data_IF_502341986253
#
_entry.id   IF_502341986253
#
_cell.length_a   1.000
_cell.length_b   1.000
_cell.length_c   1.000
_cell.angle_alpha   90.00
_cell.angle_beta   90.00
_cell.angle_gamma   90.00
#
_symmetry.space_group_name_H-M   'P 1'
#
loop_
_entity.id
_entity.type
_entity.pdbx_description
1 polymer ?
2 water ?
#
# COMPACT_ATOMS: atom_id res chain seq x y z
N UNK A 7 -8.28 0.72 -23.77
CA UNK A 7 -6.82 0.65 -23.36
C UNK A 7 -6.47 0.03 -21.97
N UNK A 8 -5.18 -0.30 -21.72
CA UNK A 8 -4.77 -1.10 -20.53
C UNK A 8 -4.16 -0.26 -19.32
N UNK A 9 -4.04 1.00 -19.55
CA UNK A 9 -3.46 1.93 -18.58
C UNK A 9 -4.50 2.93 -18.18
N UNK A 10 -4.24 3.52 -17.00
CA UNK A 10 -4.99 4.65 -16.58
C UNK A 10 -4.58 5.87 -17.40
N UNK A 11 -5.54 6.44 -18.18
CA UNK A 11 -5.13 7.60 -19.03
C UNK A 11 -4.78 8.86 -18.36
N UNK A 12 -5.06 8.93 -17.04
CA UNK A 12 -4.89 10.14 -16.31
C UNK A 12 -3.50 10.20 -15.64
N UNK A 13 -2.75 9.11 -15.74
CA UNK A 13 -1.40 9.03 -15.12
C UNK A 13 -0.41 8.55 -16.18
N UNK A 14 0.90 8.90 -16.00
CA UNK A 14 1.91 8.40 -16.99
C UNK A 14 1.89 6.90 -17.10
N UNK A 15 1.91 6.41 -18.33
CA UNK A 15 1.99 4.97 -18.59
C UNK A 15 3.38 4.43 -18.42
N UNK A 16 3.87 4.40 -17.17
CA UNK A 16 5.12 3.86 -16.82
C UNK A 16 4.93 2.78 -15.82
N UNK A 17 5.71 1.74 -15.91
CA UNK A 17 5.79 0.70 -14.89
C UNK A 17 6.38 1.38 -13.62
N UNK A 18 5.66 1.17 -12.48
CA UNK A 18 5.98 1.88 -11.24
C UNK A 18 7.25 1.38 -10.53
N UNK A 19 7.62 2.07 -9.43
CA UNK A 19 8.92 1.88 -8.79
C UNK A 19 9.05 0.52 -8.07
N UNK A 20 10.30 -0.01 -8.05
CA UNK A 20 10.53 -1.32 -7.36
C UNK A 20 10.32 -2.53 -8.23
N UNK A 21 10.06 -2.29 -9.54
CA UNK A 21 9.94 -3.38 -10.50
C UNK A 21 11.29 -4.14 -10.53
N UNK A 22 11.28 -5.41 -10.98
CA UNK A 22 12.46 -6.26 -10.93
C UNK A 22 13.71 -5.59 -11.50
N UNK A 23 14.79 -5.59 -10.70
CA UNK A 23 16.09 -4.96 -11.05
C UNK A 23 16.27 -3.48 -10.98
N UNK A 24 15.19 -2.72 -10.71
CA UNK A 24 15.30 -1.32 -10.58
C UNK A 24 16.09 -0.94 -9.27
N UNK A 25 16.41 0.37 -9.09
CA UNK A 25 17.27 0.79 -7.94
C UNK A 25 16.63 0.36 -6.59
N UNK A 26 15.31 0.47 -6.56
CA UNK A 26 14.58 0.34 -5.32
C UNK A 26 14.47 -1.15 -5.03
N UNK A 27 14.28 -1.96 -6.05
CA UNK A 27 14.17 -3.38 -5.88
C UNK A 27 15.47 -3.95 -5.33
N UNK A 28 16.59 -3.46 -5.88
CA UNK A 28 17.90 -4.06 -5.51
C UNK A 28 18.22 -3.63 -4.05
N UNK A 29 18.01 -2.33 -3.75
CA UNK A 29 18.16 -1.77 -2.36
C UNK A 29 17.38 -2.57 -1.36
N UNK A 30 16.14 -2.92 -1.66
CA UNK A 30 15.31 -3.66 -0.73
C UNK A 30 15.53 -5.18 -0.59
N UNK A 31 16.22 -5.80 -1.54
CA UNK A 31 16.38 -7.26 -1.53
C UNK A 31 17.53 -7.74 -0.62
N UNK A 32 18.33 -6.83 -0.10
CA UNK A 32 19.36 -7.21 0.88
C UNK A 32 18.74 -7.96 2.09
N UNK A 33 19.51 -8.88 2.65
CA UNK A 33 19.07 -9.57 3.84
C UNK A 33 18.77 -8.57 4.96
N UNK A 34 19.61 -7.58 5.14
CA UNK A 34 19.44 -6.62 6.23
C UNK A 34 18.20 -5.75 6.03
N UNK A 35 17.99 -5.24 4.80
CA UNK A 35 16.76 -4.48 4.55
C UNK A 35 15.51 -5.29 4.75
N UNK A 36 15.49 -6.52 4.26
CA UNK A 36 14.38 -7.38 4.33
C UNK A 36 14.10 -7.63 5.83
N UNK A 37 15.15 -7.98 6.58
CA UNK A 37 14.94 -8.19 8.03
C UNK A 37 14.46 -6.91 8.76
N UNK A 38 15.02 -5.74 8.45
CA UNK A 38 14.60 -4.47 9.03
C UNK A 38 13.11 -4.24 8.76
N UNK A 39 12.71 -4.43 7.52
CA UNK A 39 11.22 -4.29 7.22
C UNK A 39 10.33 -5.27 7.97
N UNK A 40 10.76 -6.53 8.03
CA UNK A 40 9.99 -7.57 8.73
C UNK A 40 9.85 -7.20 10.22
N UNK A 41 10.95 -6.78 10.87
CA UNK A 41 10.87 -6.48 12.28
C UNK A 41 10.03 -5.20 12.53
N UNK A 42 10.33 -4.17 11.73
CA UNK A 42 9.57 -2.94 11.91
C UNK A 42 8.06 -3.21 11.78
N UNK A 43 7.64 -4.06 10.82
CA UNK A 43 6.23 -4.42 10.63
C UNK A 43 5.70 -5.11 11.88
N UNK A 44 6.48 -6.04 12.41
CA UNK A 44 6.11 -6.74 13.65
C UNK A 44 5.94 -5.74 14.78
N UNK A 45 6.84 -4.78 14.86
CA UNK A 45 6.83 -3.72 15.94
C UNK A 45 5.53 -2.89 15.81
N UNK A 46 5.23 -2.52 14.57
CA UNK A 46 3.99 -1.76 14.37
C UNK A 46 2.72 -2.55 14.66
N UNK A 47 2.68 -3.82 14.30
CA UNK A 47 1.54 -4.66 14.58
C UNK A 47 1.29 -4.81 16.09
N UNK A 48 2.39 -4.89 16.79
CA UNK A 48 2.40 -4.96 18.30
C UNK A 48 1.78 -3.69 18.88
N UNK A 49 2.17 -2.55 18.30
CA UNK A 49 1.62 -1.26 18.66
C UNK A 49 0.10 -1.15 18.41
N UNK A 50 -0.36 -1.68 17.27
CA UNK A 50 -1.74 -1.62 16.89
C UNK A 50 -2.54 -2.49 17.87
N UNK A 51 -2.13 -3.74 18.00
CA UNK A 51 -2.82 -4.68 18.88
C UNK A 51 -2.72 -4.23 20.36
N UNK A 52 -1.60 -3.62 20.74
CA UNK A 52 -1.49 -3.05 22.15
C UNK A 52 -2.53 -1.97 22.44
N UNK A 53 -2.84 -1.16 21.44
CA UNK A 53 -3.76 -0.02 21.59
C UNK A 53 -5.19 -0.54 21.74
N UNK A 54 -5.40 -1.79 21.36
CA UNK A 54 -6.67 -2.52 21.57
C UNK A 54 -6.66 -3.36 22.87
N UNK A 55 -5.55 -3.31 23.62
CA UNK A 55 -5.39 -4.11 24.86
C UNK A 55 -4.97 -5.56 24.61
N UNK A 56 -4.29 -5.80 23.49
CA UNK A 56 -3.87 -7.18 23.15
C UNK A 56 -2.32 -7.23 23.05
N UNK A 57 -1.74 -8.20 23.75
CA UNK A 57 -0.31 -8.47 23.72
C UNK A 57 -0.05 -9.96 23.51
N UNK A 58 0.33 -10.31 22.29
CA UNK A 58 0.53 -11.72 21.89
C UNK A 58 1.86 -12.26 22.51
N UNK A 59 1.90 -13.54 22.90
CA UNK A 59 3.09 -14.09 23.53
C UNK A 59 3.57 -15.36 22.88
N UNK A 60 4.51 -16.03 23.52
CA UNK A 60 5.00 -17.30 23.02
C UNK A 60 5.35 -17.20 21.55
N UNK A 61 5.44 -18.36 20.86
CA UNK A 61 5.91 -18.34 19.46
C UNK A 61 4.72 -18.12 18.50
N UNK A 71 2.10 -12.13 4.13
CA UNK A 71 2.06 -10.73 4.63
C UNK A 71 1.94 -10.52 6.18
N UNK A 72 1.34 -11.51 6.91
CA UNK A 72 1.10 -11.35 8.34
C UNK A 72 -0.37 -10.96 8.67
N UNK A 73 -1.22 -10.85 7.66
CA UNK A 73 -2.65 -10.59 7.89
C UNK A 73 -3.22 -11.70 8.91
N UNK A 74 -2.65 -12.92 8.85
CA UNK A 74 -3.05 -13.99 9.77
C UNK A 74 -2.74 -13.76 11.26
N UNK A 75 -1.84 -12.84 11.57
CA UNK A 75 -1.55 -12.50 12.96
C UNK A 75 -2.65 -11.66 13.65
N UNK A 76 -3.56 -11.08 12.87
CA UNK A 76 -4.59 -10.25 13.39
C UNK A 76 -5.72 -11.19 13.81
N UNK A 77 -6.14 -11.10 15.10
CA UNK A 77 -7.33 -11.85 15.48
C UNK A 77 -8.52 -11.49 14.64
N UNK A 78 -9.36 -12.46 14.35
CA UNK A 78 -10.58 -12.16 13.56
C UNK A 78 -11.37 -11.02 14.16
N UNK A 79 -11.47 -10.99 15.51
CA UNK A 79 -12.19 -9.99 16.20
C UNK A 79 -11.81 -8.58 15.76
N UNK A 80 -10.56 -8.45 15.36
CA UNK A 80 -10.02 -7.09 15.14
C UNK A 80 -9.67 -6.82 13.67
N UNK A 81 -10.11 -7.69 12.78
CA UNK A 81 -9.85 -7.51 11.35
C UNK A 81 -10.50 -6.22 10.81
N UNK A 82 -11.77 -5.98 11.12
CA UNK A 82 -12.44 -4.75 10.71
C UNK A 82 -11.68 -3.54 11.23
N UNK A 83 -11.41 -3.53 12.53
CA UNK A 83 -10.65 -2.45 13.13
C UNK A 83 -9.33 -2.23 12.42
N UNK A 84 -8.65 -3.30 12.05
CA UNK A 84 -7.36 -3.20 11.32
C UNK A 84 -7.52 -2.45 10.00
N UNK A 85 -8.56 -2.80 9.27
CA UNK A 85 -8.85 -2.08 8.00
C UNK A 85 -9.08 -0.60 8.26
N UNK A 86 -9.86 -0.27 9.29
CA UNK A 86 -10.06 1.12 9.61
C UNK A 86 -8.80 1.86 10.00
N UNK A 87 -7.91 1.16 10.74
CA UNK A 87 -6.62 1.75 11.16
C UNK A 87 -5.72 2.01 9.97
N UNK A 88 -5.63 1.06 9.04
CA UNK A 88 -4.88 1.23 7.82
C UNK A 88 -5.39 2.48 7.03
N UNK A 89 -6.69 2.61 6.90
CA UNK A 89 -7.28 3.74 6.11
C UNK A 89 -6.98 5.05 6.86
N UNK A 90 -7.12 5.04 8.18
CA UNK A 90 -6.80 6.23 8.97
C UNK A 90 -5.35 6.65 8.76
N UNK A 91 -4.46 5.67 8.81
CA UNK A 91 -3.08 5.86 8.62
C UNK A 91 -2.73 6.45 7.26
N UNK A 92 -3.32 5.85 6.18
CA UNK A 92 -3.15 6.43 4.88
C UNK A 92 -3.71 7.86 4.81
N UNK A 93 -4.86 8.07 5.40
CA UNK A 93 -5.51 9.39 5.45
C UNK A 93 -4.67 10.45 6.12
N UNK A 94 -3.90 10.02 7.09
CA UNK A 94 -3.05 10.95 7.82
C UNK A 94 -2.01 11.60 6.94
N UNK A 95 -1.75 11.01 5.79
CA UNK A 95 -0.74 11.46 4.86
C UNK A 95 -1.29 12.30 3.74
N UNK A 96 -2.55 12.68 3.81
CA UNK A 96 -3.22 13.49 2.76
C UNK A 96 -2.43 14.79 2.60
N UNK A 97 -2.20 15.15 1.36
CA UNK A 97 -1.46 16.34 1.00
C UNK A 97 0.07 16.18 0.92
N UNK A 98 0.62 15.07 1.44
CA UNK A 98 2.08 14.81 1.32
C UNK A 98 2.40 14.72 -0.16
N UNK A 99 3.54 15.29 -0.53
CA UNK A 99 3.85 15.25 -1.92
C UNK A 99 4.15 13.89 -2.50
N UNK A 100 3.85 13.79 -3.80
CA UNK A 100 4.26 12.64 -4.58
C UNK A 100 5.73 12.62 -4.85
N UNK A 101 6.34 11.45 -4.66
CA UNK A 101 7.72 11.18 -4.98
C UNK A 101 7.90 9.75 -5.43
N UNK A 102 8.35 9.58 -6.67
CA UNK A 102 8.59 8.30 -7.23
C UNK A 102 9.58 7.46 -6.41
N UNK A 103 9.13 6.27 -5.97
CA UNK A 103 9.94 5.48 -5.10
C UNK A 103 9.94 5.90 -3.65
N UNK A 104 9.17 6.92 -3.29
CA UNK A 104 9.14 7.45 -1.92
C UNK A 104 8.34 6.65 -0.95
N UNK A 105 8.84 6.57 0.31
CA UNK A 105 8.07 6.01 1.41
C UNK A 105 8.89 4.98 2.19
N UNK A 106 8.80 5.04 3.51
CA UNK A 106 9.29 4.01 4.40
C UNK A 106 8.08 3.42 5.07
N UNK A 107 8.30 2.50 6.00
CA UNK A 107 7.18 1.94 6.73
C UNK A 107 6.64 2.84 7.79
N UNK A 108 7.35 3.92 8.09
CA UNK A 108 6.96 4.89 9.09
C UNK A 108 6.57 6.26 8.60
N UNK A 109 6.73 6.58 7.29
CA UNK A 109 6.36 7.88 6.82
C UNK A 109 6.94 8.13 5.42
N UNK A 110 6.71 9.34 4.88
CA UNK A 110 7.31 9.69 3.57
C UNK A 110 8.78 9.61 3.60
N UNK A 111 9.41 9.42 2.46
CA UNK A 111 10.85 9.43 2.35
C UNK A 111 11.29 9.91 0.97
N UNK A 112 12.57 10.23 0.83
CA UNK A 112 13.10 10.46 -0.55
C UNK A 112 12.90 9.18 -1.36
N UNK A 113 12.72 9.39 -2.68
CA UNK A 113 12.51 8.30 -3.59
C UNK A 113 13.75 7.96 -4.41
N UNK A 114 13.51 7.46 -5.63
CA UNK A 114 14.59 7.07 -6.54
C UNK A 114 14.24 7.70 -7.89
N UNK A 115 15.26 7.77 -8.76
CA UNK A 115 15.04 8.39 -10.05
C UNK A 115 14.48 9.76 -9.91
N UNK A 116 13.36 10.10 -10.58
CA UNK A 116 12.77 11.41 -10.49
C UNK A 116 12.45 11.87 -9.03
N UNK A 117 12.28 10.88 -8.15
CA UNK A 117 11.96 11.12 -6.73
C UNK A 117 13.19 11.23 -5.79
N UNK A 118 14.41 11.20 -6.33
CA UNK A 118 15.58 11.00 -5.49
C UNK A 118 15.81 12.16 -4.48
N UNK A 119 15.36 13.34 -4.79
CA UNK A 119 15.56 14.50 -3.92
C UNK A 119 14.24 15.05 -3.39
N UNK A 120 13.11 14.29 -3.43
CA UNK A 120 11.82 14.77 -2.98
C UNK A 120 11.32 13.81 -1.91
N UNK A 121 11.11 14.36 -0.73
CA UNK A 121 10.43 13.57 0.31
C UNK A 121 8.93 13.43 0.01
N UNK A 122 8.46 12.17 -0.07
CA UNK A 122 7.08 11.94 -0.28
C UNK A 122 6.71 10.47 -0.33
N UNK A 123 5.60 10.20 -1.05
CA UNK A 123 5.14 8.84 -1.31
C UNK A 123 4.86 8.66 -2.79
N UNK A 124 5.12 7.43 -3.29
CA UNK A 124 4.42 7.06 -4.50
C UNK A 124 3.27 6.07 -4.21
N UNK A 125 2.61 5.64 -5.28
CA UNK A 125 1.32 4.92 -5.09
C UNK A 125 1.49 3.69 -4.15
N UNK A 126 2.45 2.86 -4.46
CA UNK A 126 2.74 1.65 -3.75
C UNK A 126 3.43 1.93 -2.40
N UNK A 127 4.21 3.02 -2.31
CA UNK A 127 4.85 3.42 -1.06
C UNK A 127 3.78 3.73 -0.05
N UNK A 128 2.75 4.46 -0.47
CA UNK A 128 1.73 4.90 0.48
C UNK A 128 1.01 3.69 1.08
N UNK A 129 0.50 2.78 0.19
CA UNK A 129 -0.30 1.68 0.66
C UNK A 129 0.53 0.65 1.51
N UNK A 130 1.83 0.49 1.19
CA UNK A 130 2.72 -0.34 1.98
C UNK A 130 2.92 0.29 3.35
N UNK A 131 3.15 1.59 3.43
CA UNK A 131 3.21 2.26 4.73
C UNK A 131 1.94 2.00 5.54
N UNK A 132 0.76 2.15 4.90
CA UNK A 132 -0.53 2.05 5.59
C UNK A 132 -0.72 0.69 6.17
N UNK A 133 -0.48 -0.34 5.39
CA UNK A 133 -0.70 -1.73 5.88
C UNK A 133 0.26 -2.13 6.95
N UNK A 134 1.48 -1.60 6.86
CA UNK A 134 2.50 -1.96 7.84
C UNK A 134 2.10 -1.54 9.25
N UNK A 135 1.24 -0.51 9.35
CA UNK A 135 0.73 -0.09 10.66
C UNK A 135 -0.01 -1.13 11.48
N UNK A 136 -0.58 -2.15 10.85
CA UNK A 136 -1.33 -3.21 11.55
C UNK A 136 -0.54 -4.54 11.51
N UNK A 137 0.73 -4.44 11.15
CA UNK A 137 1.64 -5.60 11.04
C UNK A 137 1.53 -6.46 9.80
N UNK A 138 1.00 -5.89 8.70
CA UNK A 138 0.90 -6.58 7.45
C UNK A 138 1.90 -5.92 6.50
N UNK A 139 2.83 -6.74 6.00
CA UNK A 139 3.86 -6.22 5.09
C UNK A 139 3.50 -6.72 3.68
N UNK A 140 3.18 -5.77 2.81
CA UNK A 140 2.91 -6.10 1.46
C UNK A 140 4.20 -5.72 0.68
N UNK A 141 4.33 -6.32 -0.51
CA UNK A 141 5.50 -6.03 -1.36
C UNK A 141 5.67 -4.60 -1.77
N UNK A 142 6.87 -4.23 -2.13
CA UNK A 142 7.14 -2.86 -2.54
C UNK A 142 6.61 -2.46 -3.90
N UNK A 143 6.65 -3.40 -4.87
CA UNK A 143 6.22 -3.08 -6.19
C UNK A 143 4.72 -3.33 -6.34
N UNK A 144 4.01 -2.38 -6.98
CA UNK A 144 2.59 -2.48 -7.20
C UNK A 144 2.18 -3.81 -7.86
N UNK A 145 2.98 -4.24 -8.86
CA UNK A 145 2.62 -5.50 -9.51
C UNK A 145 2.67 -6.71 -8.65
N UNK A 146 3.51 -6.63 -7.62
CA UNK A 146 3.60 -7.67 -6.60
C UNK A 146 2.45 -7.50 -5.62
N UNK A 147 2.17 -6.27 -5.21
CA UNK A 147 1.02 -6.04 -4.34
C UNK A 147 -0.25 -6.64 -4.92
N UNK A 148 -0.43 -6.56 -6.24
CA UNK A 148 -1.59 -7.05 -6.89
C UNK A 148 -1.84 -8.52 -6.52
N UNK A 149 -0.74 -9.23 -6.29
CA UNK A 149 -0.82 -10.70 -6.05
C UNK A 149 -0.66 -11.08 -4.62
N UNK A 150 -0.74 -10.10 -3.73
CA UNK A 150 -0.42 -10.30 -2.32
C UNK A 150 -1.67 -10.59 -1.47
N UNK A 151 -2.85 -10.70 -2.05
CA UNK A 151 -4.02 -11.04 -1.30
C UNK A 151 -4.90 -11.90 -2.14
N UNK A 152 -6.21 -11.69 -2.02
CA UNK A 152 -7.19 -12.51 -2.73
C UNK A 152 -7.91 -11.67 -3.77
N UNK A 153 -7.83 -12.11 -5.03
CA UNK A 153 -8.43 -11.39 -6.11
C UNK A 153 -9.93 -11.44 -6.02
N UNK A 154 -10.59 -10.31 -6.11
CA UNK A 154 -12.02 -10.18 -6.02
C UNK A 154 -12.51 -9.38 -7.22
N UNK A 155 -13.64 -9.77 -7.85
CA UNK A 155 -14.26 -8.99 -8.93
C UNK A 155 -14.59 -7.60 -8.48
N UNK A 156 -14.27 -6.59 -9.28
CA UNK A 156 -14.54 -5.21 -8.83
C UNK A 156 -15.94 -4.92 -8.35
N UNK A 157 -16.95 -5.60 -8.92
CA UNK A 157 -18.33 -5.45 -8.42
C UNK A 157 -18.53 -5.82 -6.95
N UNK A 158 -17.64 -6.66 -6.43
CA UNK A 158 -17.70 -7.18 -5.07
C UNK A 158 -16.66 -6.46 -4.16
N UNK A 159 -16.07 -5.39 -4.66
CA UNK A 159 -14.98 -4.66 -3.86
C UNK A 159 -15.62 -4.07 -2.62
N UNK A 160 -14.84 -4.00 -1.57
CA UNK A 160 -15.29 -3.22 -0.38
C UNK A 160 -14.17 -2.41 0.19
N UNK A 161 -14.58 -1.50 1.08
CA UNK A 161 -13.65 -0.62 1.78
C UNK A 161 -12.46 -1.37 2.33
N UNK A 162 -11.26 -0.93 1.99
CA UNK A 162 -10.04 -1.57 2.33
C UNK A 162 -9.30 -2.31 1.22
N UNK A 163 -10.03 -2.68 0.18
CA UNK A 163 -9.38 -3.36 -0.91
C UNK A 163 -8.39 -2.43 -1.62
N UNK A 164 -7.40 -3.06 -2.27
CA UNK A 164 -6.49 -2.31 -3.15
C UNK A 164 -6.97 -2.43 -4.59
N UNK A 165 -6.97 -1.29 -5.30
CA UNK A 165 -7.38 -1.14 -6.71
C UNK A 165 -6.09 -0.86 -7.54
N UNK A 166 -5.96 -1.58 -8.65
CA UNK A 166 -4.79 -1.51 -9.51
C UNK A 166 -5.11 -1.14 -10.96
N UNK A 167 -4.12 -0.47 -11.54
CA UNK A 167 -4.15 0.05 -12.93
C UNK A 167 -2.91 -0.39 -13.64
N UNK A 168 -3.07 -0.57 -14.97
CA UNK A 168 -1.96 -0.95 -15.80
C UNK A 168 -1.84 -2.44 -15.96
N UNK A 169 -1.10 -2.86 -17.00
CA UNK A 169 -0.80 -4.32 -17.10
C UNK A 169 -0.22 -4.90 -15.84
N UNK A 170 -0.91 -5.95 -15.37
CA UNK A 170 -0.54 -6.67 -14.18
C UNK A 170 -0.55 -5.80 -12.87
N UNK A 171 -1.26 -4.69 -12.96
CA UNK A 171 -1.25 -3.68 -11.88
C UNK A 171 0.08 -2.97 -11.73
N UNK A 172 0.90 -2.92 -12.78
CA UNK A 172 2.14 -2.29 -12.66
C UNK A 172 2.20 -0.77 -12.66
N UNK A 173 1.16 -0.09 -13.06
CA UNK A 173 1.19 1.34 -13.19
C UNK A 173 0.87 2.09 -11.87
N UNK A 174 -0.17 1.61 -11.20
CA UNK A 174 -0.77 2.42 -10.13
C UNK A 174 -1.56 1.50 -9.20
N UNK A 175 -1.60 1.92 -7.92
CA UNK A 175 -2.37 1.20 -6.90
C UNK A 175 -2.98 2.28 -5.98
N UNK A 176 -4.22 1.99 -5.57
CA UNK A 176 -5.01 2.90 -4.72
C UNK A 176 -5.72 2.08 -3.65
N UNK A 177 -6.15 2.77 -2.58
CA UNK A 177 -6.85 2.15 -1.45
C UNK A 177 -8.36 2.51 -1.51
N UNK A 178 -9.19 1.53 -1.77
CA UNK A 178 -10.61 1.79 -1.94
C UNK A 178 -11.23 2.13 -0.56
N UNK A 179 -12.00 3.22 -0.53
CA UNK A 179 -12.63 3.65 0.70
C UNK A 179 -14.05 3.17 0.84
N UNK A 180 -14.57 2.50 -0.18
CA UNK A 180 -16.03 2.50 -0.40
C UNK A 180 -16.47 3.85 -0.91
N UNK A 181 -17.76 4.09 -0.91
CA UNK A 181 -18.27 5.43 -1.20
C UNK A 181 -17.87 5.88 -2.67
N UNK A 182 -17.55 4.94 -3.57
CA UNK A 182 -16.97 5.24 -4.87
C UNK A 182 -15.69 6.09 -4.90
N UNK A 183 -14.89 6.00 -3.83
CA UNK A 183 -13.69 6.82 -3.64
C UNK A 183 -12.51 5.94 -3.35
N UNK A 184 -11.31 6.48 -3.70
CA UNK A 184 -10.06 5.81 -3.45
C UNK A 184 -9.04 6.83 -2.98
N UNK A 185 -8.19 6.41 -2.04
CA UNK A 185 -7.09 7.22 -1.51
C UNK A 185 -5.83 6.81 -2.30
N UNK A 186 -5.09 7.79 -2.83
CA UNK A 186 -3.99 7.47 -3.70
C UNK A 186 -2.88 8.51 -3.59
N UNK A 187 -1.65 8.09 -3.73
CA UNK A 187 -0.53 8.99 -4.01
C UNK A 187 -0.48 9.12 -5.56
N UNK A 188 -0.92 10.30 -6.01
CA UNK A 188 -1.18 10.53 -7.43
C UNK A 188 -0.12 11.42 -8.09
N UNK A 189 0.50 10.91 -9.15
CA UNK A 189 1.42 11.69 -9.91
C UNK A 189 0.73 12.85 -10.61
N UNK A 190 -0.53 12.69 -10.98
CA UNK A 190 -1.20 13.85 -11.61
C UNK A 190 -1.56 14.95 -10.63
N UNK A 191 -2.03 14.60 -9.43
CA UNK A 191 -2.29 15.54 -8.38
C UNK A 191 -1.03 16.15 -7.77
N UNK A 192 0.05 15.39 -7.79
CA UNK A 192 1.32 15.68 -7.13
C UNK A 192 1.44 15.46 -5.64
N UNK A 193 0.46 14.66 -5.13
CA UNK A 193 0.26 14.53 -3.71
C UNK A 193 -0.68 13.36 -3.41
N UNK A 194 -0.66 13.00 -2.13
CA UNK A 194 -1.67 12.11 -1.59
C UNK A 194 -3.04 12.79 -1.58
N UNK A 195 -4.04 12.12 -2.13
CA UNK A 195 -5.38 12.69 -2.33
C UNK A 195 -6.46 11.62 -2.26
N UNK A 196 -7.74 12.03 -2.19
CA UNK A 196 -8.86 11.16 -2.37
C UNK A 196 -9.52 11.54 -3.66
N UNK A 197 -9.83 10.54 -4.47
CA UNK A 197 -10.41 10.73 -5.79
C UNK A 197 -11.56 9.77 -6.06
N UNK A 198 -12.46 10.12 -6.96
CA UNK A 198 -13.41 9.14 -7.45
C UNK A 198 -12.67 7.93 -8.03
N UNK A 199 -13.22 6.74 -7.84
CA UNK A 199 -12.68 5.55 -8.50
C UNK A 199 -12.74 5.73 -10.02
N UNK A 200 -11.66 5.42 -10.69
CA UNK A 200 -11.60 5.49 -12.19
C UNK A 200 -11.72 4.10 -12.78
N UNK A 201 -12.55 3.95 -13.82
CA UNK A 201 -12.74 2.64 -14.44
C UNK A 201 -11.65 2.31 -15.50
N UNK A 202 -11.28 3.34 -16.27
CA UNK A 202 -10.37 3.15 -17.40
C UNK A 202 -8.96 2.69 -16.88
N UNK A 203 -8.44 1.58 -17.34
CA UNK A 203 -7.16 1.06 -17.00
C UNK A 203 -7.10 0.14 -15.79
N UNK A 204 -8.26 -0.06 -15.15
CA UNK A 204 -8.30 -0.99 -14.04
C UNK A 204 -7.96 -2.39 -14.44
N UNK A 205 -7.17 -3.07 -13.61
CA UNK A 205 -6.95 -4.50 -13.69
C UNK A 205 -8.29 -5.33 -13.58
N UNK A 206 -8.22 -6.60 -13.99
CA UNK A 206 -9.45 -7.46 -13.88
C UNK A 206 -10.01 -7.63 -12.47
N UNK A 207 -9.13 -7.55 -11.46
CA UNK A 207 -9.54 -7.81 -10.07
C UNK A 207 -9.09 -6.64 -9.18
N UNK A 208 -9.80 -6.48 -8.06
CA UNK A 208 -9.17 -5.83 -6.91
C UNK A 208 -8.53 -6.84 -6.01
N UNK A 209 -7.74 -6.41 -5.03
CA UNK A 209 -7.04 -7.30 -4.16
C UNK A 209 -7.41 -7.00 -2.68
N UNK A 210 -7.88 -8.05 -2.01
CA UNK A 210 -8.24 -8.01 -0.60
C UNK A 210 -7.08 -8.47 0.24
N UNK A 211 -6.51 -7.59 1.03
CA UNK A 211 -5.35 -7.86 1.83
C UNK A 211 -5.72 -8.43 3.22
N UNK A 212 -6.67 -7.75 3.82
CA UNK A 212 -7.33 -8.19 5.09
C UNK A 212 -8.77 -8.59 4.90
N UNK A 213 -9.08 -9.83 5.27
CA UNK A 213 -10.42 -10.33 5.03
C UNK A 213 -11.25 -9.87 6.23
N UNK A 214 -12.43 -9.40 5.91
CA UNK A 214 -13.50 -9.13 6.91
C UNK A 214 -14.85 -9.20 6.29
#
# INVERSE_FOLDING_TARGET
>A
SMDAEPGQWDPTLPALVSAGAPGDPLAVANASLQATAQATQTTLDLGRQFLGGLGINLGGPAASAPSAATTGASRIPRANARQAVEYVIRRAGSQMGVPYSWGGGSLQGPSKGVDSGANTVGFDCSGLVRYAFAGVGVLIPRFSGDQYNAGRHVPPAEAKRGDLIFYGPGGGQHVTLYLGNGQMLEASGSAGKVTVSPVRKAGMTPFVTRIIEY
#
